data_IF_407918342507
#
_entry.id   IF_407918342507
#
_cell.length_a   1.000
_cell.length_b   1.000
_cell.length_c   1.000
_cell.angle_alpha   90.00
_cell.angle_beta   90.00
_cell.angle_gamma   90.00
#
_symmetry.space_group_name_H-M   'P 1'
#
loop_
_entity.id
_entity.type
_entity.pdbx_description
1 polymer ?
#
# COMPACT_ATOMS: atom_id res chain seq x y z
N UNK A 1 34.76 -81.44 5.63
CA UNK A 1 35.65 -80.09 5.00
C UNK A 1 34.73 -78.96 6.59
N UNK A 2 36.05 -79.11 7.64
CA UNK A 2 36.03 -77.69 8.71
C UNK A 2 36.34 -76.76 8.01
N UNK A 3 35.85 -75.21 8.30
CA UNK A 3 36.20 -74.30 7.76
C UNK A 3 37.08 -73.80 8.99
N UNK A 4 38.24 -72.82 8.69
CA UNK A 4 39.13 -72.65 10.10
C UNK A 4 38.43 -71.34 10.31
N UNK A 5 37.98 -71.37 11.54
CA UNK A 5 37.35 -70.03 12.68
C UNK A 5 38.63 -69.33 12.50
N UNK A 6 38.60 -68.18 11.73
CA UNK A 6 39.61 -67.42 12.07
C UNK A 6 38.97 -66.03 12.43
N UNK A 7 38.96 -66.21 14.37
CA UNK A 7 38.40 -65.22 14.90
C UNK A 7 39.23 -63.46 14.53
N UNK A 8 38.31 -62.52 14.93
CA UNK A 8 39.28 -61.58 14.32
C UNK A 8 40.31 -61.53 15.43
N UNK A 9 41.59 -60.68 15.35
CA UNK A 9 42.28 -60.22 16.47
C UNK A 9 42.25 -58.84 16.98
N UNK A 10 42.34 -58.52 18.29
CA UNK A 10 42.20 -57.42 19.15
C UNK A 10 42.42 -56.62 18.19
N UNK A 11 43.20 -56.22 17.58
CA UNK A 11 43.57 -54.67 17.20
C UNK A 11 42.92 -54.72 15.65
N UNK A 12 42.38 -55.43 15.13
CA UNK A 12 41.24 -55.18 14.17
C UNK A 12 40.15 -54.64 14.72
N UNK A 13 39.90 -55.27 15.57
CA UNK A 13 38.34 -54.59 16.32
C UNK A 13 38.97 -53.42 16.94
N UNK A 14 39.86 -53.02 17.36
CA UNK A 14 39.86 -51.22 17.70
C UNK A 14 40.41 -50.77 16.80
N UNK A 15 40.65 -51.08 15.62
CA UNK A 15 41.27 -50.17 14.69
C UNK A 15 39.61 -49.76 13.64
N UNK A 16 39.04 -51.32 13.79
CA UNK A 16 37.29 -51.10 12.95
C UNK A 16 36.85 -50.07 14.04
N UNK A 17 37.18 -49.97 15.54
CA UNK A 17 35.85 -49.02 16.02
C UNK A 17 36.38 -47.75 16.30
N UNK A 18 37.85 -47.10 15.87
CA UNK A 18 38.73 -46.26 15.88
C UNK A 18 37.95 -45.60 14.40
N UNK A 19 37.77 -46.38 13.27
CA UNK A 19 37.41 -45.90 11.84
C UNK A 19 36.21 -45.92 12.13
N UNK A 20 35.39 -45.85 12.77
CA UNK A 20 33.80 -46.11 12.89
C UNK A 20 33.36 -45.04 13.43
N UNK A 21 34.58 -44.54 14.63
CA UNK A 21 34.13 -43.53 15.78
C UNK A 21 34.67 -42.25 14.96
N UNK A 22 35.66 -42.06 14.20
CA UNK A 22 35.71 -40.97 13.43
C UNK A 22 34.64 -40.65 11.90
N UNK A 23 34.46 -41.93 11.32
CA UNK A 23 33.46 -41.79 10.23
C UNK A 23 32.02 -40.72 10.81
N UNK A 24 31.47 -41.34 12.23
CA UNK A 24 30.44 -40.99 12.71
C UNK A 24 30.53 -39.90 13.17
N UNK A 25 31.93 -39.05 13.98
CA UNK A 25 31.97 -37.76 13.93
C UNK A 25 32.11 -37.12 12.68
N UNK A 26 32.46 -37.15 11.49
CA UNK A 26 32.47 -36.17 10.16
C UNK A 26 30.66 -36.53 9.93
N UNK A 27 30.38 -37.87 9.82
CA UNK A 27 29.18 -37.75 9.25
C UNK A 27 28.14 -36.54 10.13
N UNK A 28 28.43 -36.76 11.85
CA UNK A 28 27.30 -35.71 12.46
C UNK A 28 27.83 -34.60 12.14
N UNK A 29 28.70 -33.56 11.80
CA UNK A 29 28.83 -32.68 11.49
C UNK A 29 28.91 -32.08 10.18
N UNK A 30 28.01 -33.05 9.07
CA UNK A 30 27.93 -32.80 7.93
C UNK A 30 26.46 -32.78 7.89
N UNK A 31 26.11 -34.37 8.05
CA UNK A 31 24.66 -34.41 8.25
C UNK A 31 23.70 -33.37 9.28
N UNK A 32 24.25 -33.34 10.54
CA UNK A 32 23.96 -32.78 11.48
C UNK A 32 23.11 -31.44 11.09
N UNK A 33 23.80 -30.68 9.83
CA UNK A 33 23.32 -28.92 9.72
C UNK A 33 22.03 -29.37 8.94
N UNK A 34 22.39 -30.08 7.61
CA UNK A 34 21.41 -30.30 6.85
C UNK A 34 19.89 -30.87 7.33
N UNK A 35 20.10 -31.95 8.46
CA UNK A 35 19.29 -32.29 8.99
C UNK A 35 18.48 -31.39 9.94
N UNK A 36 19.03 -30.37 10.35
CA UNK A 36 18.67 -29.21 11.07
C UNK A 36 17.89 -28.31 10.54
N UNK A 37 18.49 -27.75 9.44
CA UNK A 37 17.82 -27.06 9.05
C UNK A 37 16.96 -27.36 8.08
N UNK A 38 16.49 -28.63 7.56
CA UNK A 38 15.69 -28.42 6.51
C UNK A 38 14.27 -27.97 6.40
N UNK A 39 14.39 -27.68 8.00
CA UNK A 39 12.34 -26.94 8.18
C UNK A 39 12.73 -25.55 7.72
N UNK A 40 13.91 -24.63 7.76
CA UNK A 40 14.20 -23.22 7.66
C UNK A 40 13.71 -22.99 6.34
N UNK A 41 13.68 -23.61 5.23
CA UNK A 41 13.25 -22.72 4.16
C UNK A 41 11.56 -23.01 3.94
N UNK A 42 11.45 -23.82 4.34
CA UNK A 42 9.65 -24.39 4.52
C UNK A 42 8.80 -23.18 5.15
N UNK A 43 9.99 -22.38 6.36
CA UNK A 43 9.53 -21.91 7.34
C UNK A 43 9.23 -20.14 7.03
N UNK A 44 10.91 -20.25 6.26
CA UNK A 44 10.60 -18.58 5.75
C UNK A 44 9.73 -18.72 4.50
N UNK A 45 9.14 -19.45 3.67
CA UNK A 45 8.13 -19.61 2.80
C UNK A 45 6.79 -19.41 3.05
N UNK A 46 6.44 -20.04 4.23
CA UNK A 46 5.10 -19.94 5.11
C UNK A 46 5.38 -18.43 5.53
N UNK A 47 6.47 -17.74 6.06
CA UNK A 47 6.30 -16.52 6.78
C UNK A 47 6.08 -15.69 5.42
N UNK A 48 6.84 -15.65 4.29
CA UNK A 48 6.90 -14.77 3.05
C UNK A 48 5.20 -14.91 2.73
N UNK A 49 4.93 -16.22 2.99
CA UNK A 49 3.44 -15.91 2.09
C UNK A 49 2.47 -15.25 2.85
N UNK A 50 2.63 -15.26 4.10
CA UNK A 50 2.09 -14.52 5.06
C UNK A 50 1.89 -13.59 5.11
N UNK A 51 3.01 -13.01 4.33
CA UNK A 51 3.52 -11.17 4.35
C UNK A 51 2.87 -11.10 2.98
N UNK A 52 2.95 -11.77 1.63
CA UNK A 52 2.27 -11.28 0.77
C UNK A 52 0.78 -11.25 1.05
N UNK A 53 -0.05 -12.14 1.53
CA UNK A 53 -1.35 -11.84 1.83
C UNK A 53 -1.49 -10.31 2.38
N UNK A 54 -0.86 -10.00 3.36
CA UNK A 54 -0.87 -8.74 4.08
C UNK A 54 -0.70 -7.38 3.26
N UNK A 55 0.14 -7.50 2.37
CA UNK A 55 0.80 -6.74 1.17
C UNK A 55 -0.24 -6.58 -0.07
N UNK A 56 -0.88 -7.48 -0.20
CA UNK A 56 -2.09 -7.56 -1.02
C UNK A 56 -3.12 -6.90 -0.63
N UNK A 57 -3.27 -7.36 0.25
CA UNK A 57 -4.84 -6.26 1.18
C UNK A 57 -4.58 -4.60 1.08
N UNK A 58 -3.20 -4.45 1.79
CA UNK A 58 -2.77 -3.04 1.61
C UNK A 58 -2.75 -2.23 -0.10
N UNK A 59 -2.47 -3.65 -0.62
CA UNK A 59 -2.32 -3.19 -1.99
C UNK A 59 -3.41 -2.78 -2.53
N UNK A 60 -4.40 -3.38 -2.25
CA UNK A 60 -6.18 -3.64 -2.64
C UNK A 60 -6.40 -2.07 -2.03
N UNK A 61 -6.59 -1.86 -1.21
CA UNK A 61 -7.21 -1.33 -0.30
C UNK A 61 -5.78 0.59 -0.35
N UNK A 62 -4.98 0.44 -0.99
CA UNK A 62 -4.38 1.58 -2.02
C UNK A 62 -4.95 1.86 -3.19
N UNK A 63 -5.13 0.76 -4.07
CA UNK A 63 -5.86 0.62 -4.80
C UNK A 63 -7.24 1.02 -4.97
N UNK A 64 -8.08 0.60 -4.02
CA UNK A 64 -10.05 1.05 -3.91
C UNK A 64 -9.82 2.87 -2.98
N UNK A 65 -8.72 3.32 -2.84
CA UNK A 65 -8.73 4.61 -2.91
C UNK A 65 -8.73 5.18 -4.09
N UNK A 66 -8.66 5.08 -5.25
CA UNK A 66 -9.80 5.18 -6.48
C UNK A 66 -10.49 3.98 -7.17
N UNK A 67 -11.54 3.69 -6.74
CA UNK A 67 -12.22 2.64 -6.62
C UNK A 67 -12.64 2.52 -8.75
N UNK A 68 -12.11 1.67 -8.71
CA UNK A 68 -12.45 1.45 -10.55
C UNK A 68 -13.87 1.27 -10.36
N UNK A 69 -15.21 1.71 -10.99
CA UNK A 69 -16.18 1.85 -11.18
C UNK A 69 -16.38 -0.65 -10.95
N UNK A 70 -17.32 -0.06 -9.75
CA UNK A 70 -17.95 -1.88 -9.81
C UNK A 70 -19.04 -2.16 -10.12
N UNK A 71 -19.93 -2.97 -10.81
CA UNK A 71 -21.23 -3.35 -10.53
C UNK A 71 -21.70 -3.38 -9.24
N UNK A 72 -23.11 -3.35 -8.77
CA UNK A 72 -23.95 -3.69 -7.69
C UNK A 72 -22.99 -2.96 -6.38
N UNK A 73 -21.89 -2.10 -6.47
CA UNK A 73 -21.23 -1.87 -5.10
C UNK A 73 -21.81 -0.34 -4.68
N UNK A 74 -21.38 -0.67 -3.28
CA UNK A 74 -22.00 0.52 -2.36
C UNK A 74 -21.09 1.56 -2.71
N UNK A 75 -20.92 3.14 -2.93
CA UNK A 75 -20.32 3.81 -2.57
C UNK A 75 -20.74 5.54 -1.82
N UNK A 76 -19.94 5.74 -1.06
CA UNK A 76 -20.22 6.97 -0.12
C UNK A 76 -20.17 8.12 -1.35
N UNK A 77 -21.05 8.92 -0.54
CA UNK A 77 -20.50 10.28 -0.88
C UNK A 77 -19.06 11.21 -1.14
N UNK A 78 -18.64 11.05 -2.36
CA UNK A 78 -17.27 12.03 -2.54
C UNK A 78 -16.54 11.07 -2.99
N UNK A 79 -16.81 9.64 -3.03
CA UNK A 79 -16.16 8.43 -3.80
C UNK A 79 -15.53 8.72 -4.84
N UNK A 80 -14.03 8.82 -5.07
CA UNK A 80 -13.69 8.88 -6.49
C UNK A 80 -13.72 7.94 -7.18
N UNK A 81 -14.12 7.78 -8.26
CA UNK A 81 -14.09 6.36 -9.10
C UNK A 81 -13.20 6.92 -10.68
N UNK A 82 -12.92 5.67 -11.27
CA UNK A 82 -12.22 5.20 -12.45
C UNK A 82 -13.02 4.65 -13.63
N UNK A 83 -13.26 5.09 -14.73
CA UNK A 83 -14.07 4.07 -15.63
C UNK A 83 -13.37 2.49 -15.64
N UNK A 84 -14.20 1.68 -15.60
CA UNK A 84 -13.45 0.30 -16.30
C UNK A 84 -12.61 0.22 -17.25
N UNK A 85 -12.11 -0.62 -17.61
CA UNK A 85 -10.93 -0.55 -18.80
C UNK A 85 -11.91 -0.32 -20.02
N UNK A 86 -12.66 -1.00 -20.80
CA UNK A 86 -13.63 -0.85 -21.59
C UNK A 86 -14.40 0.48 -21.95
N UNK A 87 -14.43 1.11 -20.69
CA UNK A 87 -15.35 2.72 -20.86
C UNK A 87 -14.24 3.79 -20.37
N UNK A 88 -13.01 3.58 -20.53
CA UNK A 88 -11.90 4.38 -20.11
C UNK A 88 -12.01 5.65 -21.09
N UNK A 89 -12.41 6.41 -20.41
CA UNK A 89 -12.36 7.84 -21.23
C UNK A 89 -11.37 8.79 -20.72
N UNK A 90 -10.35 8.25 -19.76
CA UNK A 90 -9.32 9.44 -19.47
C UNK A 90 -9.81 10.79 -18.46
N UNK A 91 -11.09 10.63 -17.73
CA UNK A 91 -11.82 11.13 -16.77
C UNK A 91 -12.26 10.64 -15.71
N UNK A 92 -12.32 10.98 -14.63
CA UNK A 92 -12.82 10.68 -13.05
C UNK A 92 -14.18 11.33 -12.77
N UNK A 93 -14.87 10.71 -11.91
CA UNK A 93 -16.10 11.00 -11.71
C UNK A 93 -15.87 10.71 -10.03
N UNK A 94 -16.87 11.42 -9.59
CA UNK A 94 -17.35 11.71 -8.22
C UNK A 94 -18.79 11.29 -7.75
N UNK A 95 -18.91 10.70 -6.85
CA UNK A 95 -20.24 10.64 -6.04
C UNK A 95 -20.64 11.52 -5.19
N UNK A 96 -21.80 12.39 -5.71
CA UNK A 96 -22.64 13.32 -5.75
C UNK A 96 -23.81 12.98 -4.54
N UNK A 97 -24.17 11.37 -4.74
CA UNK A 97 -25.21 11.21 -4.02
C UNK A 97 -24.98 8.97 -3.54
N UNK A 98 -24.65 9.17 -2.50
CA UNK A 98 -24.13 8.17 -1.63
C UNK A 98 -25.53 6.82 -2.23
N UNK A 99 -25.65 5.59 -2.71
CA UNK A 99 -26.36 4.60 -3.25
C UNK A 99 -24.82 3.16 -3.17
N UNK A 100 -25.96 2.27 -3.91
CA UNK A 100 -25.62 1.36 -5.11
C UNK A 100 -25.45 1.41 -6.26
N UNK A 101 -24.59 1.41 -7.10
CA UNK A 101 -24.36 1.38 -8.50
C UNK A 101 -25.20 0.38 -9.06
N UNK A 102 -25.38 0.59 -10.50
CA UNK A 102 -26.35 -0.46 -11.13
C UNK A 102 -25.31 -1.78 -11.67
N UNK A 103 -26.53 -2.61 -11.88
CA UNK A 103 -25.58 -4.00 -12.68
C UNK A 103 -24.59 -3.62 -13.81
N UNK A 104 -24.64 -3.11 -14.43
CA UNK A 104 -23.95 -2.12 -15.67
C UNK A 104 -22.82 -1.12 -15.57
N UNK A 105 -22.19 -0.98 -16.28
CA UNK A 105 -20.95 0.70 -16.14
C UNK A 105 -21.93 1.30 -16.59
N UNK A 106 -22.28 2.57 -16.30
CA UNK A 106 -22.93 3.83 -17.09
C UNK A 106 -22.13 4.18 -18.10
N UNK A 107 -22.63 5.38 -18.73
CA UNK A 107 -21.79 5.88 -20.04
C UNK A 107 -21.24 7.08 -19.53
N UNK A 108 -20.32 7.43 -19.30
CA UNK A 108 -19.56 8.34 -18.46
C UNK A 108 -19.69 9.64 -18.97
N UNK A 109 -20.36 10.49 -18.74
CA UNK A 109 -20.44 12.07 -19.17
C UNK A 109 -19.09 12.70 -19.53
N UNK A 110 -19.03 13.63 -20.25
CA UNK A 110 -17.99 14.65 -20.43
C UNK A 110 -18.16 15.48 -19.26
N UNK A 111 -19.28 16.12 -19.13
CA UNK A 111 -19.61 16.86 -18.57
C UNK A 111 -21.08 16.67 -17.54
N UNK A 112 -21.16 17.38 -16.10
CA UNK A 112 -22.30 17.15 -15.45
C UNK A 112 -22.17 16.11 -15.00
N UNK A 113 -23.59 15.44 -14.65
CA UNK A 113 -23.86 14.02 -13.83
C UNK A 113 -24.53 13.03 -14.52
N UNK A 114 -24.32 11.78 -14.18
CA UNK A 114 -24.70 10.60 -14.66
C UNK A 114 -25.62 9.74 -13.49
N UNK A 115 -26.83 9.49 -13.05
CA UNK A 115 -27.25 8.49 -12.32
C UNK A 115 -26.77 6.57 -12.77
N UNK A 116 -26.71 6.19 -12.13
CA UNK A 116 -26.33 4.37 -11.96
C UNK A 116 -26.52 3.86 -11.07
N UNK A 117 -28.05 3.23 -11.05
CA UNK A 117 -28.58 2.77 -10.10
C UNK A 117 -29.03 3.47 -9.25
N UNK A 118 -28.81 4.00 -7.71
CA UNK A 118 -29.04 4.41 -6.41
C UNK A 118 -27.89 5.72 -5.92
N UNK A 119 -26.92 5.34 -7.23
CA UNK A 119 -25.69 6.64 -6.93
C UNK A 119 -25.64 7.48 -7.79
N UNK A 120 -24.78 8.87 -8.05
CA UNK A 120 -25.04 9.63 -8.83
C UNK A 120 -23.71 10.26 -8.63
N UNK A 121 -23.42 9.85 -9.73
CA UNK A 121 -22.09 10.78 -10.34
C UNK A 121 -21.81 11.52 -10.89
N UNK A 122 -20.72 12.56 -10.72
CA UNK A 122 -20.31 13.69 -11.71
C UNK A 122 -19.31 13.73 -12.04
N UNK A 123 -18.97 14.65 -13.67
CA UNK A 123 -18.12 14.96 -14.31
C UNK A 123 -16.49 15.83 -13.55
N UNK A 124 -15.40 14.84 -12.84
CA UNK A 124 -14.72 15.83 -12.12
C UNK A 124 -13.18 16.06 -12.42
N UNK A 125 -13.04 15.86 -14.09
CA UNK A 125 -11.71 16.37 -14.65
C UNK A 125 -11.28 15.31 -15.60
N UNK A 126 -10.00 15.33 -16.30
CA UNK A 126 -9.31 14.52 -16.75
C UNK A 126 -8.19 13.87 -15.97
N UNK A 127 -8.10 12.62 -16.55
CA UNK A 127 -6.71 11.83 -16.01
C UNK A 127 -5.22 11.52 -16.49
N UNK A 128 -4.29 11.49 -15.64
CA UNK A 128 -4.48 11.75 -14.42
C UNK A 128 -4.87 13.60 -13.80
N UNK A 129 -4.74 13.37 -12.37
CA UNK A 129 -5.31 15.00 -12.02
C UNK A 129 -3.85 15.66 -12.21
N UNK A 130 -4.27 17.24 -12.13
CA UNK A 130 -3.30 18.16 -11.85
C UNK A 130 -3.16 17.70 -9.96
N UNK A 131 -2.10 17.02 -10.02
CA UNK A 131 -1.34 16.77 -8.91
C UNK A 131 -0.64 17.15 -7.67
N UNK A 132 -0.85 18.83 -8.04
CA UNK A 132 -0.53 20.03 -7.16
C UNK A 132 -1.18 21.05 -7.64
N UNK A 133 -1.62 21.87 -6.52
CA UNK A 133 -1.85 22.94 -6.59
C UNK A 133 -0.38 23.95 -7.34
N UNK A 134 -0.92 24.63 -8.54
CA UNK A 134 -0.58 25.11 -10.03
C UNK A 134 -0.90 26.81 -9.91
N UNK A 135 -0.28 27.67 -9.44
CA UNK A 135 -0.44 29.10 -9.66
C UNK A 135 -1.06 29.55 -11.05
N UNK A 136 -2.09 30.50 -11.08
CA UNK A 136 -2.24 31.19 -12.74
C UNK A 136 -2.99 29.92 -13.55
N UNK A 137 -3.24 28.82 -13.18
CA UNK A 137 -4.13 27.73 -13.78
C UNK A 137 -5.45 27.93 -14.02
N UNK A 138 -6.72 27.64 -15.08
CA UNK A 138 -7.83 26.76 -14.70
C UNK A 138 -7.53 25.91 -14.48
N UNK A 139 -9.05 25.94 -13.19
CA UNK A 139 -9.45 25.12 -13.00
C UNK A 139 -10.86 24.83 -12.65
N UNK A 140 -11.38 23.60 -13.77
CA UNK A 140 -13.01 23.19 -13.53
C UNK A 140 -13.77 23.27 -12.31
N UNK A 141 -15.14 22.90 -12.32
CA UNK A 141 -15.33 22.30 -11.07
C UNK A 141 -14.99 21.16 -10.39
N UNK A 142 -15.60 20.52 -9.45
CA UNK A 142 -14.94 18.98 -9.37
C UNK A 142 -13.40 18.75 -9.90
N UNK A 143 -12.51 19.33 -9.88
CA UNK A 143 -11.15 19.50 -10.33
C UNK A 143 -10.62 18.99 -8.99
N UNK A 144 -10.04 17.88 -8.56
CA UNK A 144 -9.57 17.72 -6.90
C UNK A 144 -7.78 18.00 -7.19
N UNK A 145 -7.18 18.29 -6.61
CA UNK A 145 -5.39 18.78 -5.97
C UNK A 145 -5.01 18.02 -4.13
N UNK A 146 -3.61 17.98 -4.54
CA UNK A 146 -3.13 17.64 -3.51
C UNK A 146 -2.34 18.71 -3.20
N UNK A 147 -2.19 18.68 -1.68
CA UNK A 147 -1.92 19.74 -1.05
C UNK A 147 -0.58 19.46 -0.52
N UNK A 148 0.42 20.47 -0.65
CA UNK A 148 2.29 19.70 0.61
C UNK A 148 1.58 19.26 1.81
N UNK A 149 0.34 19.76 2.38
CA UNK A 149 0.12 19.22 3.62
C UNK A 149 -0.53 18.02 4.16
N UNK A 150 -0.75 16.99 3.15
CA UNK A 150 -1.23 16.32 2.98
C UNK A 150 -2.37 15.63 3.02
N UNK A 151 -3.36 16.67 2.76
CA UNK A 151 -5.10 16.76 2.17
C UNK A 151 -5.35 16.98 0.69
N UNK A 152 -6.39 16.35 0.24
CA UNK A 152 -6.99 16.52 -0.99
C UNK A 152 -8.07 17.86 -0.88
N UNK A 153 -8.61 18.24 -1.78
CA UNK A 153 -9.16 19.57 -2.00
C UNK A 153 -10.18 19.33 -3.44
N UNK A 154 -11.48 19.52 -3.63
CA UNK A 154 -11.86 19.68 -4.47
C UNK A 154 -12.57 20.74 -4.54
N UNK A 155 -12.42 21.33 -6.27
CA UNK A 155 -12.86 22.67 -6.26
C UNK A 155 -14.45 22.72 -6.63
N UNK A 156 -14.89 23.81 -6.09
CA UNK A 156 -16.45 24.01 -5.83
C UNK A 156 -16.94 25.28 -6.21
N UNK A 157 -16.09 26.12 -6.89
CA UNK A 157 -16.57 26.93 -7.69
C UNK A 157 -15.15 27.47 -8.80
N UNK A 158 -15.27 27.00 -10.20
CA UNK A 158 -14.42 27.62 -11.22
C UNK A 158 -14.02 28.28 -11.42
N UNK A 159 -12.79 28.23 -11.70
CA UNK A 159 -12.01 29.74 -12.13
C UNK A 159 -10.69 29.53 -12.61
N UNK A 160 -9.85 30.71 -12.57
CA UNK A 160 -8.02 30.93 -12.59
C UNK A 160 -7.56 30.35 -10.85
N UNK A 161 -6.37 30.13 -10.74
CA UNK A 161 -5.99 29.68 -9.57
C UNK A 161 -5.22 31.39 -9.16
N UNK A 162 -4.96 31.92 -7.74
CA UNK A 162 -4.35 32.83 -8.12
C UNK A 162 -2.84 32.70 -7.71
N UNK A 163 -2.10 33.61 -7.52
CA UNK A 163 -0.55 33.84 -8.18
C UNK A 163 0.13 32.88 -6.41
N UNK A 164 -0.42 32.76 -5.82
CA UNK A 164 -0.10 32.07 -4.16
C UNK A 164 -0.81 31.33 -3.56
N UNK A 165 -0.68 30.11 -3.05
CA UNK A 165 -0.79 29.23 -2.56
C UNK A 165 -1.64 29.51 -1.97
N UNK A 166 -3.41 29.28 -1.74
CA UNK A 166 -4.00 29.46 -0.07
C UNK A 166 -3.74 28.75 0.99
N UNK A 167 -4.15 29.35 2.36
CA UNK A 167 -3.82 28.62 3.67
C UNK A 167 -4.88 27.38 3.28
N UNK A 168 -4.33 26.25 3.53
CA UNK A 168 -5.31 25.62 3.28
C UNK A 168 -5.96 24.56 4.45
N UNK A 169 -7.56 24.59 4.38
CA UNK A 169 -8.19 24.34 5.71
C UNK A 169 -8.12 23.13 5.92
N UNK A 170 -7.42 22.09 7.30
CA UNK A 170 -7.39 20.80 7.69
C UNK A 170 -8.62 20.28 7.87
N UNK A 171 -9.57 20.83 8.32
CA UNK A 171 -11.00 20.22 9.01
C UNK A 171 -11.47 19.37 7.83
N UNK A 172 -12.28 18.23 7.38
CA UNK A 172 -13.12 17.95 6.54
C UNK A 172 -13.97 19.01 6.30
N UNK A 173 -14.22 19.16 5.30
CA UNK A 173 -15.51 19.84 4.50
C UNK A 173 -15.45 21.55 4.69
N UNK A 174 -14.87 22.14 5.37
CA UNK A 174 -14.08 23.30 5.51
C UNK A 174 -14.41 23.65 4.02
N UNK A 175 -13.87 25.34 3.63
CA UNK A 175 -14.01 25.49 2.43
C UNK A 175 -12.87 26.94 2.36
N UNK A 176 -12.15 27.07 1.51
CA UNK A 176 -11.21 27.98 0.74
C UNK A 176 -11.68 29.10 -0.31
N UNK A 177 -11.70 29.75 -0.14
CA UNK A 177 -11.60 31.06 -1.57
C UNK A 177 -10.64 31.65 -2.11
N UNK A 178 -9.69 31.70 -3.00
CA UNK A 178 -8.88 32.26 -3.75
C UNK A 178 -9.48 33.23 -4.62
N UNK A 179 -8.80 34.36 -4.12
CA UNK A 179 -8.70 35.84 -4.99
C UNK A 179 -7.54 36.04 -5.43
N UNK A 180 -7.66 36.97 -6.54
CA UNK A 180 -7.01 37.48 -8.01
C UNK A 180 -7.42 38.84 -7.75
N UNK A 181 -6.40 39.45 -6.56
CA UNK A 181 -6.67 41.08 -6.43
C UNK A 181 -7.89 40.79 -5.99
N UNK A 182 -8.61 41.77 -6.47
CA UNK A 182 -9.99 41.89 -5.71
C UNK A 182 -11.08 40.65 -5.38
N UNK A 183 -10.58 39.93 -6.52
CA UNK A 183 -12.11 38.99 -7.38
C UNK A 183 -11.05 37.36 -6.55
N UNK A 184 -12.87 37.52 -6.67
CA UNK A 184 -13.33 35.90 -5.88
C UNK A 184 -12.65 35.20 -7.44
N UNK A 185 -11.66 34.31 -7.27
CA UNK A 185 -11.93 33.13 -8.81
C UNK A 185 -12.14 31.41 -8.14
N UNK A 186 -10.78 31.23 -7.88
CA UNK A 186 -11.85 29.58 -7.36
C UNK A 186 -11.64 29.13 -6.34
N UNK A 187 -12.94 28.54 -5.56
CA UNK A 187 -13.08 27.86 -4.18
C UNK A 187 -12.92 26.16 -4.13
N UNK A 188 -12.45 26.18 -3.03
CA UNK A 188 -11.84 25.09 -2.57
C UNK A 188 -12.63 24.35 -1.48
N UNK A 189 -12.91 23.10 -1.18
CA UNK A 189 -13.26 22.25 -0.19
C UNK A 189 -12.51 21.00 0.19
N UNK A 190 -12.12 20.89 1.60
CA UNK A 190 -11.25 19.96 2.15
C UNK A 190 -12.10 18.51 2.24
N UNK A 191 -11.42 17.73 1.75
CA UNK A 191 -12.01 16.28 1.61
C UNK A 191 -11.10 15.62 2.36
N UNK A 192 -10.16 15.95 3.29
CA UNK A 192 -9.60 14.85 4.10
C UNK A 192 -8.39 14.29 3.57
N UNK A 193 -7.61 13.50 3.95
CA UNK A 193 -6.07 12.85 4.15
C UNK A 193 -5.93 12.34 2.34
N UNK A 194 -5.13 12.70 1.83
CA UNK A 194 -4.61 12.27 0.48
C UNK A 194 -4.51 10.53 1.01
N UNK A 195 -5.02 10.13 -0.31
CA UNK A 195 -4.72 8.32 -0.09
C UNK A 195 -4.14 7.72 0.58
N UNK A 196 -2.63 7.79 0.31
CA UNK A 196 -1.23 7.79 0.97
C UNK A 196 -1.02 7.88 2.53
N UNK A 197 -1.39 9.08 2.71
CA UNK A 197 -1.75 9.49 4.24
C UNK A 197 -2.62 8.61 5.00
N UNK A 198 -3.70 8.48 4.09
CA UNK A 198 -4.86 7.81 4.61
C UNK A 198 -4.24 6.38 4.70
N UNK A 199 -3.97 5.73 4.13
CA UNK A 199 -2.81 4.32 4.12
C UNK A 199 -2.02 4.15 5.06
N UNK A 200 -0.98 5.27 4.98
CA UNK A 200 0.05 5.26 6.52
C UNK A 200 -0.87 5.23 7.09
N UNK A 201 -2.03 5.86 7.60
CA UNK A 201 -2.57 6.35 9.17
C UNK A 201 -3.21 4.73 9.22
N UNK A 202 -3.70 3.96 8.54
CA UNK A 202 -4.38 2.96 8.60
C UNK A 202 -3.37 1.75 8.87
N UNK A 203 -2.30 1.04 7.94
CA UNK A 203 -1.34 0.64 8.00
C UNK A 203 -0.73 0.68 9.52
N UNK A 204 -0.51 1.60 10.12
CA UNK A 204 0.19 2.38 11.79
C UNK A 204 1.36 2.37 11.59
N UNK A 205 1.97 2.77 12.92
CA UNK A 205 3.16 3.37 13.49
C UNK A 205 4.21 2.66 13.25
N UNK A 206 5.15 3.31 12.75
CA UNK A 206 6.77 2.14 12.76
C UNK A 206 6.75 1.35 14.31
N UNK A 207 7.66 0.22 14.32
CA UNK A 207 7.73 0.01 15.13
C UNK A 207 6.62 -0.97 16.33
N UNK A 208 5.63 -0.57 15.64
CA UNK A 208 4.18 -1.34 16.51
C UNK A 208 3.68 -2.39 15.93
N UNK A 209 3.09 -3.25 16.64
CA UNK A 209 2.47 -4.50 15.91
C UNK A 209 0.87 -4.53 16.59
N UNK A 210 0.46 -5.36 15.27
CA UNK A 210 -1.26 -5.03 14.99
C UNK A 210 -1.75 -6.65 14.82
N UNK A 211 -2.70 -6.91 15.36
CA UNK A 211 -3.64 -8.26 15.37
C UNK A 211 -4.69 -7.56 14.32
N UNK A 212 -5.17 -6.65 13.21
CA UNK A 212 -5.78 -6.26 12.99
C UNK A 212 -6.44 -7.25 11.89
N UNK A 213 -7.99 -7.27 11.85
CA UNK A 213 -8.48 -7.92 11.03
C UNK A 213 -8.70 -7.44 9.25
N UNK A 214 -8.42 -5.91 9.26
CA UNK A 214 -7.99 -5.20 8.15
C UNK A 214 -6.97 -5.92 7.34
N UNK A 215 -5.75 -5.62 7.54
CA UNK A 215 -4.74 -5.93 6.79
C UNK A 215 -4.33 -7.95 6.97
N UNK A 216 -4.67 -8.04 8.44
CA UNK A 216 -4.44 -9.76 8.60
C UNK A 216 -5.31 -10.53 8.22
N UNK A 217 -6.43 -10.29 7.89
CA UNK A 217 -7.74 -11.02 6.57
C UNK A 217 -8.09 -11.78 7.73
N UNK A 218 -9.18 -12.81 7.20
CA UNK A 218 -9.92 -13.57 7.45
C UNK A 218 -9.28 -14.38 8.77
N UNK A 219 -8.21 -15.11 8.53
CA UNK A 219 -7.22 -15.41 9.40
C UNK A 219 -6.44 -14.86 10.44
N UNK A 220 -6.47 -13.19 10.37
CA UNK A 220 -6.21 -12.45 11.04
C UNK A 220 -4.69 -12.54 11.65
N UNK A 221 -3.92 -12.52 10.32
CA UNK A 221 -2.24 -12.68 10.38
C UNK A 221 -2.10 -11.54 10.73
N UNK A 222 -0.85 -11.86 11.77
CA UNK A 222 -0.76 -10.38 12.79
C UNK A 222 0.60 -9.67 11.89
N UNK A 223 0.80 -8.45 12.09
CA UNK A 223 2.07 -7.82 11.41
C UNK A 223 3.09 -7.07 12.34
N UNK A 224 3.72 -6.84 12.07
CA UNK A 224 5.00 -5.30 12.87
C UNK A 224 4.99 -4.58 11.88
N UNK A 225 4.89 -3.19 11.82
CA UNK A 225 5.73 -2.13 10.67
C UNK A 225 7.11 -1.98 11.08
N UNK A 226 7.81 -1.90 9.90
CA UNK A 226 9.21 -1.55 10.32
C UNK A 226 9.13 -0.74 9.63
N UNK A 227 8.61 0.15 8.75
CA UNK A 227 8.78 1.14 7.68
C UNK A 227 7.80 1.83 7.70
N UNK A 228 7.02 2.87 7.62
CA UNK A 228 5.65 3.08 6.78
C UNK A 228 5.69 4.87 6.73
N UNK A 229 6.41 5.06 5.78
CA UNK A 229 6.91 6.72 5.94
C UNK A 229 6.95 7.50 4.20
N UNK A 230 7.20 8.30 4.26
CA UNK A 230 6.76 8.91 3.10
C UNK A 230 8.92 9.00 2.66
N UNK A 231 8.90 9.35 1.27
CA UNK A 231 10.23 9.18 0.88
C UNK A 231 10.24 10.29 -0.75
N UNK A 232 11.09 10.38 -0.46
CA UNK A 232 11.73 11.50 -1.76
C UNK A 232 13.27 10.78 -2.29
N UNK A 233 13.35 10.66 -3.81
CA UNK A 233 14.84 10.20 -4.09
C UNK A 233 15.48 11.17 -4.63
N UNK A 234 17.06 11.55 -4.30
CA UNK A 234 17.77 12.26 -4.91
C UNK A 234 18.55 11.62 -6.26
N UNK A 235 17.85 11.85 -7.17
CA UNK A 235 18.77 10.94 -7.93
C UNK A 235 18.24 9.55 -8.36
N UNK A 236 19.28 8.90 -8.56
CA UNK A 236 18.91 6.80 -8.11
C UNK A 236 19.23 7.14 -6.61
N UNK A 237 18.98 7.76 -5.59
CA UNK A 237 19.10 7.33 -4.34
C UNK A 237 18.38 7.68 -3.19
N UNK A 238 17.44 7.03 -2.44
CA UNK A 238 16.65 7.54 -1.46
C UNK A 238 16.99 8.34 -0.30
N UNK A 239 16.20 9.25 -0.10
CA UNK A 239 16.97 9.96 0.85
C UNK A 239 16.27 9.60 2.24
N UNK A 240 17.46 9.34 2.77
CA UNK A 240 17.62 8.88 4.62
C UNK A 240 16.65 9.26 5.36
N UNK A 241 15.75 10.64 5.51
CA UNK A 241 15.07 10.67 5.85
C UNK A 241 13.50 10.91 5.30
N UNK A 242 12.61 10.79 6.42
CA UNK A 242 11.64 10.77 5.70
C UNK A 242 10.66 12.25 5.19
N UNK A 243 10.07 12.53 4.50
CA UNK A 243 9.79 13.44 4.17
C UNK A 243 8.36 14.11 4.55
N UNK A 244 8.57 15.03 4.81
CA UNK A 244 7.37 15.79 6.32
C UNK A 244 6.36 16.82 5.43
N UNK A 245 5.32 17.21 6.00
CA UNK A 245 4.25 17.83 5.79
C UNK A 245 4.96 19.19 5.31
N UNK A 246 4.59 19.82 4.04
CA UNK A 246 5.18 20.86 3.37
C UNK A 246 6.29 20.79 2.56
N UNK A 247 6.70 19.84 2.36
CA UNK A 247 7.79 19.20 1.36
C UNK A 247 7.10 18.79 0.07
N UNK A 248 7.67 19.42 -1.00
CA UNK A 248 7.56 19.19 -2.40
C UNK A 248 7.06 18.05 -2.87
N UNK A 249 7.66 16.91 -2.03
CA UNK A 249 7.13 15.01 -2.57
C UNK A 249 6.43 15.14 -1.33
N UNK A 250 5.81 15.41 -0.74
CA UNK A 250 5.20 15.06 0.77
C UNK A 250 4.04 14.32 -0.17
N UNK A 251 3.00 13.09 0.32
CA UNK A 251 2.47 12.24 -0.35
C UNK A 251 2.82 11.62 -1.39
N UNK A 252 3.85 11.83 -2.27
CA UNK A 252 4.29 11.44 -3.43
C UNK A 252 4.62 9.88 -3.43
N UNK A 253 5.37 9.37 -2.50
CA UNK A 253 6.32 8.37 -2.65
C UNK A 253 6.01 7.60 -0.73
N UNK A 254 5.27 6.30 -0.95
CA UNK A 254 5.09 5.75 0.21
C UNK A 254 5.52 4.02 0.26
N UNK A 255 6.32 4.19 1.35
CA UNK A 255 7.76 3.22 1.63
C UNK A 255 6.79 2.21 2.98
N UNK A 256 6.50 1.12 2.43
CA UNK A 256 5.83 0.24 3.46
C UNK A 256 6.66 -1.03 3.87
N UNK A 257 7.66 -1.31 5.13
CA UNK A 257 7.66 -2.12 5.12
C UNK A 257 7.23 -2.92 6.50
N UNK A 258 6.49 -4.46 6.09
CA UNK A 258 6.50 -4.78 7.22
C UNK A 258 7.34 -6.33 7.58
N UNK A 259 7.00 -6.99 8.63
CA UNK A 259 7.69 -7.83 9.32
C UNK A 259 6.14 -8.94 10.24
N UNK A 260 6.09 -10.23 10.37
CA UNK A 260 5.82 -11.20 11.08
C UNK A 260 5.67 -10.54 12.57
N UNK A 261 4.15 -10.80 13.30
CA UNK A 261 4.59 -10.14 14.48
C UNK A 261 4.85 -11.00 15.45
N UNK A 262 5.65 -10.56 16.98
CA UNK A 262 6.41 -11.75 17.51
C UNK A 262 6.00 -12.91 18.20
N UNK A 263 4.49 -12.84 17.83
CA UNK A 263 3.80 -13.70 18.59
C UNK A 263 3.56 -14.80 17.26
N UNK A 264 3.44 -14.85 15.91
CA UNK A 264 2.98 -15.24 15.05
C UNK A 264 4.28 -16.65 14.87
N UNK A 265 3.66 -17.82 14.08
CA UNK A 265 4.37 -19.01 13.58
C UNK A 265 4.23 -19.26 12.25
N UNK A 266 5.84 -19.46 11.86
CA UNK A 266 6.68 -19.16 11.80
C UNK A 266 7.30 -18.10 11.81
N UNK A 267 8.08 -17.92 13.33
CA UNK A 267 9.03 -16.78 13.63
C UNK A 267 10.30 -16.47 12.75
N UNK A 268 10.30 -15.63 11.48
CA UNK A 268 11.27 -15.66 10.63
C UNK A 268 11.71 -13.82 10.89
N UNK A 269 12.65 -13.56 10.62
CA UNK A 269 13.32 -12.43 10.06
C UNK A 269 13.29 -11.81 8.82
N UNK A 270 12.15 -12.39 8.21
CA UNK A 270 11.56 -12.36 6.74
C UNK A 270 10.62 -11.40 6.72
N UNK A 271 10.74 -9.56 6.03
CA UNK A 271 10.15 -8.70 5.71
C UNK A 271 10.20 -8.62 4.20
N UNK A 272 8.83 -7.85 4.37
CA UNK A 272 8.52 -7.39 2.73
C UNK A 272 7.86 -5.81 2.63
N UNK A 273 9.05 -5.11 1.42
CA UNK A 273 8.72 -4.00 1.19
C UNK A 273 8.23 -3.58 -0.05
N UNK A 274 7.34 -2.54 -0.29
CA UNK A 274 6.64 -2.00 -1.30
C UNK A 274 6.59 -0.74 -1.43
N UNK A 275 7.27 -0.04 -2.21
CA UNK A 275 6.82 1.28 -2.90
C UNK A 275 5.86 1.50 -3.38
N UNK A 276 4.80 2.39 -2.77
CA UNK A 276 3.51 3.10 -3.53
C UNK A 276 3.63 4.66 -3.68
N UNK A 277 3.16 4.64 -4.92
CA UNK A 277 3.85 6.15 -6.24
C UNK A 277 2.23 6.61 -5.87
N UNK A 278 2.04 8.03 -5.68
CA UNK A 278 0.77 8.51 -5.81
C UNK A 278 0.25 8.44 -7.40
N UNK A 279 -0.59 7.76 -8.23
CA UNK A 279 -0.69 7.53 -9.55
C UNK A 279 -0.97 8.83 -10.48
#
# INVERSE_FOLDING_TARGET
>A
MKLPNKGFTLIEVIITLVLAGIVAAMLFSYFGSSIIQSSTPVSRLKAVGKLNAIMEKITSDYNNSYAIWSPNTTYTVDTIILPTKWRKNWYQYICMQAGTSGSMEPAWPTSGAVEDGSVRWEYSGTQPPLKSWVEDTDYTINAVIYSRNGYQYKCIVAGRSGYTEPAWPTTIDATVTETRGSTSTVAWKCRGLQPLLALQTRIGNEGSEYSNKTFGGDNQVKYRVIYNRFITFAGNTERSTAVVAGEADYGKYLKVTIGLHSTESPRTDETLTTLFVRR
#
